data_IF_750086918355
#
_entry.id   IF_750086918355
#
_cell.length_a   1.000
_cell.length_b   1.000
_cell.length_c   1.000
_cell.angle_alpha   90.00
_cell.angle_beta   90.00
_cell.angle_gamma   90.00
#
_symmetry.space_group_name_H-M   'P 1'
#
loop_
_entity.id
_entity.type
_entity.pdbx_description
1 polymer ?
#
# COMPACT_ATOMS: atom_id res chain seq x y z
N UNK A 1 -11.92 -18.65 -2.82
CA UNK A 1 -12.81 -16.89 -2.89
C UNK A 1 -11.89 -15.93 -2.50
N UNK A 2 -11.56 -15.86 -1.24
CA UNK A 2 -11.00 -14.33 -0.64
C UNK A 2 -10.04 -14.28 -1.25
N UNK A 3 -8.88 -15.08 -1.27
CA UNK A 3 -7.83 -14.95 -2.11
C UNK A 3 -7.96 -14.80 -3.53
N UNK A 4 -8.24 -15.36 -4.03
CA UNK A 4 -8.29 -14.66 -5.98
C UNK A 4 -8.97 -13.64 -5.79
N UNK A 5 -10.12 -12.96 -4.87
CA UNK A 5 -10.61 -11.72 -4.48
C UNK A 5 -9.41 -10.19 -5.15
N UNK A 6 -8.78 -11.01 -3.65
CA UNK A 6 -7.40 -9.98 -3.02
C UNK A 6 -6.22 -9.85 -4.09
N UNK A 7 -6.10 -10.88 -5.12
CA UNK A 7 -5.17 -11.03 -6.72
C UNK A 7 -6.35 -10.48 -7.76
N UNK A 8 -7.12 -10.25 -7.69
CA UNK A 8 -8.06 -9.32 -8.30
C UNK A 8 -8.08 -8.18 -8.09
N UNK A 9 -8.29 -7.38 -6.85
CA UNK A 9 -7.97 -6.42 -6.04
C UNK A 9 -6.55 -5.61 -6.43
N UNK A 10 -5.67 -6.45 -6.52
CA UNK A 10 -4.38 -5.91 -6.86
C UNK A 10 -3.82 -5.65 -8.29
N UNK A 11 -4.49 -6.59 -9.64
CA UNK A 11 -4.40 -6.31 -10.48
C UNK A 11 -4.97 -5.08 -10.88
N UNK A 12 -6.35 -4.62 -10.20
CA UNK A 12 -7.49 -3.41 -10.81
C UNK A 12 -6.23 -2.19 -10.23
N UNK A 13 -5.93 -2.52 -8.91
CA UNK A 13 -4.96 -1.02 -8.20
C UNK A 13 -3.90 -0.68 -9.14
N UNK A 14 -3.06 -2.06 -9.67
CA UNK A 14 -1.81 -1.52 -10.03
C UNK A 14 -2.25 -1.19 -12.42
N UNK A 15 -3.35 -1.74 -12.65
CA UNK A 15 -3.74 -1.10 -14.13
C UNK A 15 -4.12 0.35 -13.31
N UNK A 16 -4.80 0.84 -12.70
CA UNK A 16 -4.98 2.15 -11.99
C UNK A 16 -3.67 3.31 -11.99
N UNK A 17 -2.37 2.25 -11.24
CA UNK A 17 -1.09 3.17 -11.03
C UNK A 17 -0.55 2.88 -12.65
N UNK A 18 -0.84 2.25 -13.64
CA UNK A 18 -0.35 1.96 -14.56
C UNK A 18 -0.68 3.03 -15.35
N UNK A 19 -2.02 3.82 -15.93
CA UNK A 19 -2.24 5.48 -15.99
C UNK A 19 -2.18 6.34 -15.12
N UNK A 20 -2.12 6.66 -13.98
CA UNK A 20 -1.53 7.46 -13.08
C UNK A 20 -0.81 6.60 -12.12
N UNK A 21 0.25 7.07 -12.46
CA UNK A 21 1.28 6.27 -11.36
C UNK A 21 1.22 7.14 -9.52
N UNK A 22 0.50 8.54 -9.78
CA UNK A 22 0.69 8.97 -8.66
C UNK A 22 -0.83 9.36 -7.99
N UNK A 23 -1.75 8.12 -8.65
CA UNK A 23 -2.91 8.38 -7.75
C UNK A 23 -2.70 7.70 -6.41
N UNK A 24 -2.92 8.94 -5.47
CA UNK A 24 -3.21 8.45 -3.97
C UNK A 24 -3.68 7.69 -3.83
N UNK A 25 -5.18 7.80 -4.26
CA UNK A 25 -5.82 6.61 -3.01
C UNK A 25 -5.95 5.42 -3.95
N UNK A 26 -5.22 4.92 -5.25
CA UNK A 26 -4.89 3.83 -5.50
C UNK A 26 -3.28 3.03 -4.70
N UNK A 27 -2.24 4.22 -4.73
CA UNK A 27 -1.47 3.52 -3.69
C UNK A 27 -1.61 3.22 -2.57
N UNK A 28 -2.87 4.18 -1.41
CA UNK A 28 -3.09 4.20 -0.22
C UNK A 28 -3.71 2.58 -0.35
N UNK A 29 -5.09 2.34 -1.10
CA UNK A 29 -5.34 0.94 -1.29
C UNK A 29 -4.49 -0.23 -1.78
N UNK A 30 -3.59 0.17 -2.41
CA UNK A 30 -2.18 -1.30 -2.59
C UNK A 30 -1.89 -1.08 -1.75
N UNK A 31 -1.17 -0.37 -0.80
CA UNK A 31 -0.42 -0.56 0.22
C UNK A 31 -0.90 -1.26 1.35
N UNK A 32 -2.26 -0.62 1.74
CA UNK A 32 -3.05 -1.40 2.61
C UNK A 32 -3.28 -2.77 2.22
N UNK A 33 -3.38 -3.34 1.26
CA UNK A 33 -3.71 -4.32 0.57
C UNK A 33 -2.45 -5.33 0.51
N UNK A 34 -1.70 -4.79 0.55
CA UNK A 34 0.05 -5.15 0.54
C UNK A 34 0.04 -5.72 2.11
N UNK A 35 0.19 -4.95 2.94
CA UNK A 35 0.41 -4.92 4.52
C UNK A 35 -0.96 -5.72 5.24
N UNK A 36 -2.25 -5.64 5.30
CA UNK A 36 -3.07 -6.29 5.83
C UNK A 36 -3.34 -7.52 5.48
N UNK A 37 -3.15 -8.04 4.01
CA UNK A 37 -3.96 -9.41 3.34
C UNK A 37 -2.88 -10.54 3.06
N UNK A 38 -1.75 -9.37 2.40
CA UNK A 38 -0.71 -10.55 2.00
C UNK A 38 1.05 -10.23 2.96
N UNK A 39 0.56 -9.69 3.68
CA UNK A 39 1.65 -9.26 5.03
C UNK A 39 2.89 -8.93 4.29
N UNK A 40 2.98 -8.20 3.26
CA UNK A 40 4.17 -7.31 2.43
C UNK A 40 4.53 -6.15 3.10
N UNK A 41 4.94 -6.23 4.18
CA UNK A 41 5.15 -5.18 4.95
C UNK A 41 6.25 -4.20 4.61
N UNK A 42 6.86 -4.72 3.74
CA UNK A 42 8.10 -3.46 2.60
C UNK A 42 7.46 -2.80 1.78
N UNK A 43 6.79 -3.84 0.81
CA UNK A 43 6.21 -3.32 -0.06
C UNK A 43 4.99 -2.18 0.26
N UNK A 44 4.31 -2.57 1.55
CA UNK A 44 3.29 -1.41 1.91
C UNK A 44 4.28 -0.23 2.54
N UNK A 45 5.49 -0.56 2.86
CA UNK A 45 6.08 0.99 3.57
C UNK A 45 6.50 1.89 2.31
N UNK A 46 6.97 0.60 1.45
CA UNK A 46 7.66 1.55 0.14
C UNK A 46 5.91 2.34 -0.66
N UNK A 47 5.15 2.18 -0.78
CA UNK A 47 4.00 2.63 -1.15
C UNK A 47 3.03 3.76 -0.07
N UNK A 48 3.12 3.59 0.72
CA UNK A 48 3.28 4.61 1.99
C UNK A 48 4.07 5.69 2.13
N UNK A 49 4.83 5.20 1.71
CA UNK A 49 6.16 6.33 1.28
C UNK A 49 6.05 7.13 -0.07
N UNK A 50 5.89 6.70 -0.72
CA UNK A 50 5.40 7.53 -2.08
C UNK A 50 3.85 8.14 -1.77
N UNK A 51 2.86 7.89 -1.16
CA UNK A 51 1.63 8.48 -0.58
C UNK A 51 2.24 9.83 0.04
N UNK A 52 3.43 9.95 1.07
CA UNK A 52 3.66 10.68 2.03
C UNK A 52 4.92 12.10 1.16
N UNK A 53 5.18 11.05 0.18
CA UNK A 53 6.15 12.47 -0.96
C UNK A 53 5.22 13.10 -2.14
N UNK A 54 3.64 13.14 -1.96
CA UNK A 54 2.66 13.47 -2.57
C UNK A 54 2.34 14.28 -1.77
N UNK A 55 1.85 13.70 -0.95
CA UNK A 55 0.49 14.21 0.30
C UNK A 55 1.08 13.90 1.72
N UNK A 56 2.41 15.15 1.89
CA UNK A 56 2.82 14.69 3.14
C UNK A 56 2.23 15.14 4.51
N UNK A 57 0.70 15.25 4.44
CA UNK A 57 -0.08 15.66 5.69
C UNK A 57 -0.89 14.13 5.19
N UNK A 58 -0.62 13.45 4.93
CA UNK A 58 -1.48 12.14 5.07
C UNK A 58 -1.90 11.53 6.17
N UNK A 59 -2.31 11.87 7.38
CA UNK A 59 -2.36 10.49 8.24
C UNK A 59 -2.17 9.48 8.12
N UNK A 60 -3.19 9.13 7.69
CA UNK A 60 -3.28 7.50 7.41
C UNK A 60 -2.26 7.08 6.69
N UNK A 61 -1.92 7.22 5.78
CA UNK A 61 -0.40 6.51 5.03
C UNK A 61 0.45 6.65 6.00
N UNK A 62 0.87 7.91 6.65
CA UNK A 62 1.68 7.87 7.95
C UNK A 62 1.55 6.86 9.57
N UNK A 63 0.24 6.78 9.92
CA UNK A 63 0.22 6.10 10.83
C UNK A 63 0.19 4.35 10.23
N UNK A 64 -0.31 3.91 9.00
CA UNK A 64 0.12 2.65 8.36
C UNK A 64 1.16 2.43 8.45
N UNK A 65 1.81 3.66 7.62
CA UNK A 65 3.24 3.20 7.64
C UNK A 65 4.34 3.00 8.19
N UNK A 66 3.84 3.59 9.62
CA UNK A 66 4.51 3.52 11.23
C UNK A 66 4.26 2.32 11.79
N UNK A 67 2.94 1.36 11.36
CA UNK A 67 2.14 -0.42 11.69
C UNK A 67 2.84 -0.74 11.22
N UNK A 68 3.63 -1.06 10.42
CA UNK A 68 4.04 -1.65 9.05
C UNK A 68 5.64 -1.89 9.47
N UNK A 69 5.95 -0.48 9.48
CA UNK A 69 7.74 -0.36 9.51
C UNK A 69 8.34 -1.26 11.11
N UNK A 70 7.73 -1.81 12.04
CA UNK A 70 7.53 -2.40 13.19
C UNK A 70 7.47 -4.17 12.53
N UNK A 71 7.22 -4.13 11.84
CA UNK A 71 7.25 -5.99 11.39
C UNK A 71 8.39 -5.89 10.40
N UNK A 72 8.92 -5.15 9.98
CA UNK A 72 10.49 -5.05 8.88
C UNK A 72 11.59 -5.01 9.52
N UNK A 73 12.67 -6.39 9.72
CA UNK A 73 13.84 -6.77 10.51
C UNK A 73 12.98 -7.10 12.03
N UNK A 74 12.22 -7.78 11.89
CA UNK A 74 12.04 -8.42 12.94
C UNK A 74 12.16 -10.10 12.42
N UNK A 75 13.39 -10.54 12.23
CA UNK A 75 13.52 -11.96 12.19
C UNK A 75 13.63 -12.48 13.76
#
# INVERSE_FOLDING_TARGET
MLRADLGTAENILNNMLSEEPDCIPALNNLAHLMGRHFSDFSKAVELYNKVLELEPDNSWARDARRRYQRYIGRD
#
